data_IF_778206277128
#
_entry.id   IF_778206277128
#
_cell.length_a   1.000
_cell.length_b   1.000
_cell.length_c   1.000
_cell.angle_alpha   90.00
_cell.angle_beta   90.00
_cell.angle_gamma   90.00
#
_symmetry.space_group_name_H-M   'P 1'
#
loop_
_entity.id
_entity.type
_entity.pdbx_description
1 polymer ?
#
# COMPACT_ATOMS: atom_id res chain seq x y z
N UNK A 1 -36.92 27.06 37.79
CA UNK A 1 -37.12 26.89 36.62
C UNK A 1 -35.69 27.33 36.27
N UNK A 2 -34.80 26.98 36.45
CA UNK A 2 -33.73 26.87 35.74
C UNK A 2 -32.97 25.95 35.18
N UNK A 3 -33.09 25.47 33.71
CA UNK A 3 -32.59 24.40 33.08
C UNK A 3 -31.35 24.98 32.28
N UNK A 4 -30.00 23.99 33.21
CA UNK A 4 -28.56 24.27 32.13
C UNK A 4 -28.58 23.24 31.28
N UNK A 5 -28.66 24.40 30.04
CA UNK A 5 -28.02 23.71 28.79
C UNK A 5 -26.36 23.29 28.98
N UNK A 6 -26.71 21.53 29.04
CA UNK A 6 -25.27 21.63 28.58
C UNK A 6 -25.53 20.41 27.49
N UNK A 7 -24.85 20.97 26.46
CA UNK A 7 -25.34 20.46 25.06
C UNK A 7 -23.89 20.79 24.40
N UNK A 8 -22.87 19.71 24.37
CA UNK A 8 -21.85 20.47 23.33
C UNK A 8 -20.53 19.54 23.88
N UNK A 9 -20.17 18.03 23.99
CA UNK A 9 -19.54 17.75 24.59
C UNK A 9 -19.58 16.16 24.19
N UNK A 10 -19.77 15.99 22.72
CA UNK A 10 -19.91 14.62 22.01
C UNK A 10 -19.30 14.75 20.84
N UNK A 11 -17.96 15.18 20.58
CA UNK A 11 -17.58 14.91 19.18
C UNK A 11 -15.76 14.52 19.80
N UNK A 12 -15.56 14.01 20.84
CA UNK A 12 -13.72 14.10 21.18
C UNK A 12 -13.88 12.14 21.25
N UNK A 13 -14.45 11.38 20.70
CA UNK A 13 -14.55 9.90 20.73
C UNK A 13 -14.55 9.19 19.87
N UNK A 14 -13.63 9.91 18.52
CA UNK A 14 -13.35 9.64 17.32
C UNK A 14 -11.81 9.28 16.53
N UNK A 15 -11.01 9.46 17.96
CA UNK A 15 -9.48 9.48 17.85
C UNK A 15 -8.70 7.56 18.40
N UNK A 16 -9.36 6.54 18.14
CA UNK A 16 -9.24 5.48 18.16
C UNK A 16 -9.42 4.52 17.18
N UNK A 17 -8.99 4.70 15.85
CA UNK A 17 -9.31 4.11 14.70
C UNK A 17 -7.88 5.01 14.15
N UNK A 18 -6.56 4.04 13.98
CA UNK A 18 -6.66 2.58 14.39
C UNK A 18 -4.93 2.62 14.26
N UNK A 19 -4.57 1.81 15.08
CA UNK A 19 -2.86 1.14 15.17
C UNK A 19 -2.93 -0.13 14.47
N UNK A 20 -3.66 -0.11 13.60
CA UNK A 20 -3.77 -1.66 12.85
C UNK A 20 -3.95 -0.75 11.45
N UNK A 21 -2.73 -0.86 10.89
CA UNK A 21 -2.34 -0.29 9.99
C UNK A 21 -3.53 -0.81 8.42
N UNK A 22 -4.30 0.26 7.86
CA UNK A 22 -5.62 0.11 7.29
C UNK A 22 -5.03 -0.76 6.18
N UNK A 23 -5.90 -0.31 5.06
CA UNK A 23 -6.02 -0.86 3.54
C UNK A 23 -4.85 -0.17 3.02
N UNK A 24 -3.91 -1.24 2.15
CA UNK A 24 -2.65 -0.46 1.55
C UNK A 24 -2.58 0.67 0.94
N UNK A 25 -1.63 1.78 1.73
CA UNK A 25 -1.89 3.40 0.71
C UNK A 25 -1.43 3.21 -0.81
N UNK A 26 -1.89 4.23 -1.64
CA UNK A 26 -1.31 4.25 -3.14
C UNK A 26 0.36 4.11 -2.91
N UNK A 27 1.08 4.61 -1.99
CA UNK A 27 2.74 4.56 -1.61
C UNK A 27 3.00 3.42 -1.65
N UNK A 28 2.55 2.54 -1.07
CA UNK A 28 2.80 1.01 -0.21
C UNK A 28 2.22 0.39 -1.49
N UNK A 29 1.39 0.60 -2.09
CA UNK A 29 1.23 -0.59 -3.64
C UNK A 29 2.03 -0.29 -4.35
N UNK A 30 2.67 1.33 -4.29
CA UNK A 30 3.59 1.73 -5.57
C UNK A 30 5.40 1.34 -4.90
N UNK A 31 5.53 1.29 -4.14
CA UNK A 31 6.68 0.38 -3.37
C UNK A 31 6.39 -0.87 -3.63
N UNK A 32 5.45 -1.90 -3.34
CA UNK A 32 5.46 -2.67 -3.64
C UNK A 32 6.22 -3.34 -5.55
N UNK A 33 5.00 -2.64 -5.92
CA UNK A 33 5.38 -2.56 -7.71
C UNK A 33 6.68 -2.75 -7.83
N UNK A 34 7.38 -1.41 -7.55
CA UNK A 34 8.90 -1.05 -7.67
C UNK A 34 10.19 -2.14 -7.19
N UNK A 35 9.20 -2.46 -5.87
CA UNK A 35 10.13 -3.59 -5.33
C UNK A 35 10.57 -5.29 -6.03
N UNK A 36 9.31 -5.39 -6.55
CA UNK A 36 9.10 -6.88 -7.53
C UNK A 36 9.64 -6.53 -8.61
N UNK A 37 9.94 -4.83 -9.24
CA UNK A 37 10.66 -5.00 -10.70
C UNK A 37 12.13 -5.10 -10.14
N UNK A 38 12.42 -4.41 -9.02
CA UNK A 38 13.97 -4.16 -8.59
C UNK A 38 14.11 -6.21 -8.52
N UNK A 39 13.41 -7.19 -7.79
CA UNK A 39 13.27 -8.10 -7.51
C UNK A 39 13.75 -8.87 -8.89
N UNK A 40 12.89 -8.78 -9.95
CA UNK A 40 12.93 -9.56 -11.22
C UNK A 40 14.27 -9.02 -11.98
N UNK A 41 15.05 -7.84 -11.98
CA UNK A 41 15.68 -7.12 -12.36
C UNK A 41 17.18 -7.36 -12.39
N UNK A 42 17.23 -7.84 -10.68
CA UNK A 42 18.37 -8.61 -10.14
C UNK A 42 18.06 -10.19 -9.76
N UNK A 43 17.26 -10.84 -10.40
CA UNK A 43 17.30 -11.95 -10.34
C UNK A 43 18.89 -12.85 -10.05
N UNK A 44 19.25 -13.43 -9.52
CA UNK A 44 20.64 -14.13 -9.69
C UNK A 44 22.01 -12.81 -9.50
N UNK A 45 21.13 -11.58 -9.27
CA UNK A 45 22.19 -10.99 -9.76
C UNK A 45 22.87 -10.52 -8.36
N UNK A 46 24.26 -9.46 -7.63
CA UNK A 46 24.46 -9.09 -6.48
C UNK A 46 24.72 -7.60 -7.09
N UNK A 47 23.27 -7.18 -7.15
CA UNK A 47 23.91 -5.52 -7.30
C UNK A 47 24.32 -4.71 -5.79
N UNK A 48 25.26 -4.23 -6.23
CA UNK A 48 25.73 -2.59 -5.30
C UNK A 48 24.66 -2.02 -4.74
N UNK A 49 25.65 -1.69 -3.96
CA UNK A 49 24.21 -0.04 -3.07
C UNK A 49 23.97 0.60 -4.57
N UNK A 50 24.57 1.26 -4.70
CA UNK A 50 24.56 2.33 -5.92
C UNK A 50 23.90 1.76 -7.11
N UNK A 51 24.10 0.53 -7.73
CA UNK A 51 23.46 0.32 -8.87
C UNK A 51 22.03 -0.15 -8.06
N UNK A 52 21.41 -0.96 -7.20
CA UNK A 52 20.13 -1.01 -6.55
C UNK A 52 19.50 0.76 -6.56
N UNK A 53 20.26 1.73 -5.83
CA UNK A 53 20.08 2.40 -5.69
C UNK A 53 19.32 3.45 -7.22
N UNK A 54 20.11 3.51 -8.25
CA UNK A 54 20.00 3.93 -9.51
C UNK A 54 18.61 2.90 -10.05
N UNK A 55 18.79 1.83 -10.02
CA UNK A 55 17.29 1.06 -10.73
C UNK A 55 15.98 1.89 -10.03
N UNK A 56 16.21 1.96 -8.35
CA UNK A 56 15.13 2.09 -7.62
C UNK A 56 14.61 3.91 -8.33
N UNK A 57 15.43 5.12 -8.52
CA UNK A 57 15.30 5.75 -9.38
C UNK A 57 14.59 5.26 -10.50
N UNK A 58 15.23 4.85 -11.45
CA UNK A 58 14.89 4.46 -12.78
C UNK A 58 13.12 3.57 -12.74
N UNK A 59 12.94 2.96 -11.93
CA UNK A 59 11.92 2.00 -11.74
C UNK A 59 10.60 3.33 -10.96
N UNK A 60 10.82 4.34 -10.43
CA UNK A 60 10.11 5.42 -9.38
C UNK A 60 9.33 6.33 -10.71
N UNK A 61 10.41 6.60 -11.50
CA UNK A 61 9.94 7.41 -12.76
C UNK A 61 9.16 6.51 -13.96
N UNK A 62 9.51 5.24 -14.23
CA UNK A 62 8.68 4.17 -14.81
C UNK A 62 7.56 3.93 -14.70
N UNK A 63 7.06 3.73 -13.78
CA UNK A 63 6.12 3.34 -12.89
C UNK A 63 4.84 3.97 -12.63
N UNK A 64 4.06 4.17 -12.98
CA UNK A 64 2.96 5.39 -13.14
C UNK A 64 1.26 4.23 -12.66
N UNK A 65 1.04 4.27 -11.39
CA UNK A 65 -0.16 3.97 -10.60
C UNK A 65 -1.45 4.53 -10.97
N UNK A 66 -2.33 3.94 -12.01
CA UNK A 66 -3.02 4.86 -12.52
C UNK A 66 -4.52 4.70 -11.77
N UNK A 67 -4.68 3.17 -11.17
CA UNK A 67 -5.44 2.91 -10.38
C UNK A 67 -5.50 1.91 -9.12
N UNK A 68 -6.30 1.67 -8.33
CA UNK A 68 -5.71 0.38 -7.28
C UNK A 68 -6.78 0.44 -6.54
N UNK A 69 -7.66 -0.88 -6.88
CA UNK A 69 -8.91 -0.91 -5.93
C UNK A 69 -8.80 -2.34 -4.71
N UNK A 70 -8.97 -1.98 -3.68
CA UNK A 70 -8.90 -3.04 -2.56
C UNK A 70 -10.70 -3.56 -1.87
N UNK A 71 -10.12 -4.68 -1.94
CA UNK A 71 -11.33 -5.07 -0.89
C UNK A 71 -10.79 -6.50 0.35
N UNK A 72 -11.13 -5.82 1.45
CA UNK A 72 -10.76 -6.45 2.66
C UNK A 72 -11.44 -8.38 2.88
N UNK A 73 -10.30 -9.03 2.73
CA UNK A 73 -11.30 -10.30 3.05
C UNK A 73 -11.64 -10.63 4.02
N UNK A 74 -13.12 -10.80 3.94
CA UNK A 74 -13.59 -11.78 5.03
C UNK A 74 -13.38 -12.57 5.94
N UNK A 75 -13.48 -12.60 7.19
CA UNK A 75 -12.78 -13.40 8.05
C UNK A 75 -11.20 -13.37 8.52
N UNK A 76 -10.63 -12.10 7.88
CA UNK A 76 -9.21 -12.02 7.65
C UNK A 76 -8.92 -10.77 8.20
N UNK A 77 -8.04 -10.29 9.14
CA UNK A 77 -7.78 -9.01 9.62
C UNK A 77 -6.65 -9.17 8.85
N UNK A 78 -6.33 -7.57 8.31
CA UNK A 78 -5.00 -7.43 8.34
C UNK A 78 -4.38 -7.39 6.48
N UNK A 79 -5.81 -8.13 5.96
CA UNK A 79 -5.94 -9.11 4.28
C UNK A 79 -6.36 -8.00 3.16
N UNK A 80 -6.09 -7.77 2.39
CA UNK A 80 -7.05 -7.19 1.01
C UNK A 80 -6.47 -7.64 -0.23
N UNK A 81 -7.69 -8.48 -0.91
CA UNK A 81 -7.59 -8.06 -2.14
C UNK A 81 -7.71 -7.29 -3.11
N UNK A 82 -6.43 -6.97 -3.95
CA UNK A 82 -6.52 -5.63 -4.32
C UNK A 82 -6.49 -6.23 -6.24
N UNK A 83 -6.92 -4.90 -6.64
CA UNK A 83 -6.87 -5.01 -8.60
C UNK A 83 -5.84 -3.52 -8.28
N UNK A 84 -4.56 -3.86 -9.07
CA UNK A 84 -3.49 -2.86 -9.64
C UNK A 84 -3.58 -2.82 -11.02
N UNK A 85 -4.06 -1.08 -11.50
CA UNK A 85 -4.01 -0.81 -12.99
C UNK A 85 -2.59 0.09 -12.88
N UNK A 86 -1.70 -0.40 -13.34
CA UNK A 86 -0.39 0.48 -13.54
C UNK A 86 0.16 0.66 -14.66
N UNK A 87 0.38 1.66 -15.27
CA UNK A 87 1.80 1.30 -16.88
C UNK A 87 3.34 1.61 -15.90
N UNK A 88 3.92 1.01 -17.24
CA UNK A 88 5.79 0.51 -17.05
C UNK A 88 5.75 0.75 -18.41
N UNK A 89 6.75 1.77 -18.78
CA UNK A 89 7.50 2.03 -19.91
C UNK A 89 6.40 2.31 -21.06
N UNK A 90 5.16 3.42 -20.59
CA UNK A 90 3.94 3.06 -21.99
C UNK A 90 3.59 2.19 -21.78
N UNK A 91 3.97 1.05 -21.17
CA UNK A 91 2.70 0.01 -21.72
C UNK A 91 1.82 -0.62 -20.01
N UNK A 92 0.46 -0.94 -20.90
CA UNK A 92 -0.38 -1.04 -19.35
C UNK A 92 -0.29 -2.25 -18.88
N UNK A 93 -0.77 -2.41 -17.33
CA UNK A 93 -0.34 -3.45 -16.38
C UNK A 93 -1.50 -3.66 -15.91
N UNK A 94 -1.95 -4.98 -15.63
CA UNK A 94 -3.16 -5.19 -14.65
C UNK A 94 -2.86 -6.27 -13.61
N UNK A 95 -2.49 -6.11 -12.12
CA UNK A 95 -2.33 -7.55 -11.35
C UNK A 95 -3.63 -7.78 -10.25
N UNK A 96 -3.60 -8.82 -9.79
CA UNK A 96 -4.74 -8.94 -8.62
C UNK A 96 -3.59 -9.63 -7.58
N UNK A 97 -3.63 -8.72 -6.50
CA UNK A 97 -2.39 -9.13 -5.41
C UNK A 97 -3.35 -9.22 -4.37
N UNK A 98 -3.12 -10.60 -4.03
CA UNK A 98 -3.87 -10.32 -1.94
C UNK A 98 -2.46 -9.75 -1.24
N UNK A 99 -2.27 -8.30 -0.47
CA UNK A 99 -1.70 -7.88 0.45
C UNK A 99 -2.18 -8.34 1.75
N UNK A 100 -0.98 -8.40 2.70
CA UNK A 100 -1.59 -9.04 4.12
C UNK A 100 -0.50 -7.87 4.67
N UNK A 101 -1.00 -7.46 6.24
CA UNK A 101 -0.16 -5.97 6.53
C UNK A 101 0.82 -7.18 7.59
N UNK A 102 1.74 -6.93 7.97
CA UNK A 102 1.92 -7.41 9.60
C UNK A 102 2.26 -6.59 10.66
N UNK A 103 2.87 -7.28 11.52
CA UNK A 103 2.66 -6.62 12.63
C UNK A 103 3.73 -5.28 12.77
N UNK A 104 4.81 -5.59 11.90
CA UNK A 104 5.21 -3.97 11.77
C UNK A 104 4.68 -3.04 11.16
N UNK A 105 3.42 -3.46 10.69
CA UNK A 105 2.90 -2.42 9.93
C UNK A 105 3.34 -2.58 8.47
N UNK A 106 4.40 -3.18 7.91
CA UNK A 106 4.62 -3.29 6.39
C UNK A 106 3.91 -4.38 5.11
N UNK A 107 3.32 -3.94 4.48
CA UNK A 107 2.62 -4.66 3.13
C UNK A 107 3.57 -5.89 2.18
N UNK A 108 2.66 -6.93 2.37
CA UNK A 108 3.14 -8.07 1.96
C UNK A 108 2.59 -8.23 0.62
N UNK A 109 3.10 -8.61 -0.81
CA UNK A 109 2.12 -9.07 -1.59
C UNK A 109 1.68 -10.69 -2.27
N UNK A 110 1.22 -11.27 -2.41
CA UNK A 110 0.84 -12.78 -3.01
C UNK A 110 0.10 -12.86 -4.04
N UNK A 111 1.07 -12.94 -5.36
CA UNK A 111 0.24 -13.07 -6.78
C UNK A 111 -0.48 -14.06 -6.81
#
# INVERSE_FOLDING_TARGET
MKILKYSGLVCALGMLAGCSGGEPSKEEVKDYIIQQGLSQAFLFQHPSVEQRAKAVEQLNKAVDLQSYECKAVEGFKKVWDCKLNYMVNNQPQTNTVRFNRDDSGKIHGQE
#
